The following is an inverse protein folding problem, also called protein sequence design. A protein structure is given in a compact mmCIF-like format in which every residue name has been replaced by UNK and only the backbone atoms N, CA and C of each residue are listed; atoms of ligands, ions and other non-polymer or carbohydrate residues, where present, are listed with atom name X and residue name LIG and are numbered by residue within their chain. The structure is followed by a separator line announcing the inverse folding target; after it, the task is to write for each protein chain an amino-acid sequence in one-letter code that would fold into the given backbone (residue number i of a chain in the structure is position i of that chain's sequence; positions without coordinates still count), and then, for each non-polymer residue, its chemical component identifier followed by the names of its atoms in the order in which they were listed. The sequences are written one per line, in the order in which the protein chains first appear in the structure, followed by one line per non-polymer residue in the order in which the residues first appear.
data_IF_646058299523
#
_entry.id   IF_646058299523
#
_cell.length_a   1.000
_cell.length_b   1.000
_cell.length_c   1.000
_cell.angle_alpha   90.00
_cell.angle_beta   90.00
_cell.angle_gamma   90.00
#
_symmetry.space_group_name_H-M   'P 1'
#
loop_
_entity.id
_entity.type
_entity.pdbx_description
1 polymer ?
#
# COMPACT_ATOMS: atom_id res chain seq x y z
N UNK A 1 -3.25 -21.79 -1.74
CA UNK A 1 -2.22 -20.58 -1.65
C UNK A 1 -2.93 -19.19 -1.94
N UNK A 2 -3.50 -18.33 -0.91
CA UNK A 2 -3.64 -16.78 -0.93
C UNK A 2 -2.53 -15.91 -1.16
N UNK A 3 -2.77 -14.66 -1.99
CA UNK A 3 -1.60 -13.70 -1.89
C UNK A 3 -2.79 -12.67 -2.44
N UNK A 4 -1.81 -11.44 -2.19
CA UNK A 4 -2.35 -10.29 -3.11
C UNK A 4 -1.42 -9.78 -4.79
N UNK A 5 -2.31 -8.92 -4.81
CA UNK A 5 -1.45 -8.45 -6.05
C UNK A 5 -1.76 -6.97 -6.10
N UNK A 6 -2.33 -6.22 -5.12
CA UNK A 6 -2.89 -4.75 -4.64
C UNK A 6 -3.47 -4.67 -3.95
N UNK A 7 -2.88 -3.78 -2.98
CA UNK A 7 -3.95 -3.13 -1.86
C UNK A 7 -3.89 -1.53 -1.82
N UNK A 8 -5.13 -1.20 -1.79
CA UNK A 8 -5.27 0.35 -1.81
C UNK A 8 -6.17 0.64 -1.39
N UNK A 9 -5.91 1.66 -0.28
CA UNK A 9 -6.59 2.44 0.23
C UNK A 9 -8.16 3.17 -0.14
N UNK A 10 -8.81 3.05 0.31
CA UNK A 10 -9.91 4.83 -0.35
C UNK A 10 -10.88 4.63 0.88
N UNK A 11 -10.69 5.93 1.19
CA UNK A 11 -11.73 6.45 2.29
C UNK A 11 -10.96 5.32 3.78
N UNK A 12 -12.11 4.64 4.47
CA UNK A 12 -11.83 3.82 5.48
C UNK A 12 -11.37 2.56 4.93
N UNK A 13 -11.72 2.36 3.72
CA UNK A 13 -11.70 0.89 3.53
C UNK A 13 -10.49 0.25 2.35
N UNK A 14 -10.17 -0.86 2.59
CA UNK A 14 -9.35 -1.41 1.89
C UNK A 14 -9.28 -2.35 0.76
N UNK A 15 -9.07 -1.98 -0.75
CA UNK A 15 -9.49 -2.62 -1.68
C UNK A 15 -8.72 -3.54 -2.20
N UNK A 16 -8.96 -4.96 -2.25
CA UNK A 16 -7.52 -5.88 -2.24
C UNK A 16 -7.85 -6.53 -3.30
N UNK A 17 -7.26 -6.79 -4.22
CA UNK A 17 -6.93 -7.92 -5.05
C UNK A 17 -5.81 -8.67 -5.20
N UNK A 18 -6.43 -10.28 -5.61
CA UNK A 18 -5.32 -11.21 -5.56
C UNK A 18 -6.06 -12.55 -6.04
N UNK A 19 -5.02 -13.75 -5.50
CA UNK A 19 -5.17 -14.67 -6.01
C UNK A 19 -5.43 -16.05 -4.75
N UNK A 20 -6.80 -16.57 -4.67
CA UNK A 20 -6.93 -16.97 -3.77
C UNK A 20 -7.59 -18.83 -4.61
N UNK A 21 -6.49 -19.96 -4.32
CA UNK A 21 -7.03 -21.34 -4.72
C UNK A 21 -6.31 -21.23 -6.55
N UNK A 22 -6.60 -20.24 -6.84
CA UNK A 22 -5.74 -20.26 -8.24
C UNK A 22 -6.86 -19.00 -8.64
N UNK A 23 -7.83 -18.89 -8.32
CA UNK A 23 -8.91 -17.98 -8.58
C UNK A 23 -8.87 -16.76 -7.87
N UNK A 24 -9.11 -15.49 -8.88
CA UNK A 24 -8.92 -13.88 -8.80
C UNK A 24 -9.90 -13.85 -8.07
N UNK A 25 -9.53 -12.73 -6.71
CA UNK A 25 -10.59 -12.27 -6.07
C UNK A 25 -10.63 -10.78 -6.10
N UNK A 26 -11.60 -10.28 -5.49
CA UNK A 26 -11.45 -8.21 -5.20
C UNK A 26 -12.14 -8.12 -3.91
N UNK A 27 -12.25 -8.09 -3.53
CA UNK A 27 -12.53 -7.84 -1.64
C UNK A 27 -12.52 -6.41 -1.56
N UNK A 28 -13.48 -5.83 -0.73
CA UNK A 28 -13.41 -4.08 0.19
C UNK A 28 -13.52 -4.48 1.62
N UNK A 29 -12.69 -4.40 2.20
CA UNK A 29 -12.70 -4.89 3.83
C UNK A 29 -12.33 -3.37 4.85
N UNK A 30 -13.23 -3.47 5.38
CA UNK A 30 -12.63 -2.58 6.66
C UNK A 30 -11.41 -3.03 7.45
N UNK A 31 -10.15 -1.58 7.78
CA UNK A 31 -9.50 -2.05 8.85
C UNK A 31 -9.39 -1.06 9.87
N UNK A 32 -9.06 -1.44 10.74
CA UNK A 32 -8.75 -0.44 12.41
C UNK A 32 -7.51 -0.58 12.64
N UNK A 33 -6.86 0.30 12.68
CA UNK A 33 -5.04 0.11 12.61
C UNK A 33 -4.95 0.48 14.16
N UNK A 34 -3.81 -0.03 14.49
CA UNK A 34 -3.55 -0.06 15.53
C UNK A 34 -2.54 1.11 15.41
N UNK A 35 -2.06 2.20 16.92
CA UNK A 35 -1.41 3.01 17.34
C UNK A 35 -1.25 2.87 18.39
N UNK A 36 0.14 3.19 18.89
CA UNK A 36 1.12 2.83 20.20
C UNK A 36 1.03 4.11 20.89
N UNK A 37 0.71 4.46 22.34
CA UNK A 37 1.16 5.35 22.82
C UNK A 37 1.83 5.04 23.83
N UNK A 38 2.70 5.79 24.86
CA UNK A 38 3.86 5.48 25.94
C UNK A 38 2.67 4.63 27.06
N UNK A 39 3.72 3.60 27.56
CA UNK A 39 3.08 2.86 28.35
C UNK A 39 3.60 3.36 30.47
N UNK A 40 2.58 3.01 31.35
CA UNK A 40 3.40 3.61 32.30
C UNK A 40 4.02 2.45 33.18
N UNK A 41 3.93 1.08 32.13
CA UNK A 41 5.01 -0.44 32.81
C UNK A 41 5.30 -0.70 31.92
N UNK A 42 6.00 -1.77 32.56
CA UNK A 42 5.97 -2.97 31.06
C UNK A 42 5.22 -3.56 30.38
N UNK A 43 5.50 -3.74 29.26
CA UNK A 43 4.30 -4.14 27.98
C UNK A 43 5.47 -5.05 27.03
N UNK A 44 4.44 -5.85 26.34
CA UNK A 44 5.21 -6.63 25.29
C UNK A 44 5.79 -5.50 24.27
N UNK A 45 5.29 -4.50 24.12
CA UNK A 45 5.76 -2.98 22.70
C UNK A 45 6.77 -2.35 23.33
N UNK A 46 7.64 -2.34 22.40
CA UNK A 46 8.55 -1.23 23.29
C UNK A 46 9.43 -0.56 21.55
N UNK A 47 9.42 1.08 21.60
CA UNK A 47 10.06 1.40 20.86
C UNK A 47 11.35 1.26 20.15
N UNK A 48 11.90 1.82 18.97
CA UNK A 48 13.55 1.53 18.87
C UNK A 48 13.95 1.50 19.49
N UNK A 49 14.23 2.77 20.25
CA UNK A 49 14.66 3.27 21.79
C UNK A 49 14.57 2.52 22.61
N UNK A 50 13.63 1.27 23.33
CA UNK A 50 13.65 0.71 24.08
C UNK A 50 12.63 1.28 25.22
N UNK A 51 12.10 2.27 24.98
CA UNK A 51 10.95 2.52 25.58
C UNK A 51 9.28 1.93 25.43
N UNK A 52 8.74 1.29 26.81
CA UNK A 52 8.04 0.65 26.91
C UNK A 52 6.01 1.01 26.13
N UNK A 53 5.63 0.58 25.15
CA UNK A 53 4.41 1.36 24.80
C UNK A 53 3.65 0.36 24.77
N UNK A 54 1.90 0.95 24.76
CA UNK A 54 1.07 -0.18 24.51
C UNK A 54 0.37 0.34 23.32
N UNK A 55 -0.42 -0.72 22.90
CA UNK A 55 -1.69 -0.87 21.96
C UNK A 55 -2.47 -0.23 22.33
N UNK A 56 -2.97 0.92 21.21
CA UNK A 56 -4.90 1.69 21.18
C UNK A 56 -4.80 1.67 19.69
N UNK A 57 -6.64 1.15 19.62
CA UNK A 57 -7.16 0.93 18.44
C UNK A 57 -8.11 2.43 18.49
N UNK A 58 -8.11 3.51 17.84
CA UNK A 58 -8.83 4.33 17.89
C UNK A 58 -10.16 4.53 16.76
N UNK A 59 -10.26 3.60 15.83
CA UNK A 59 -11.12 2.72 15.53
C UNK A 59 -10.43 3.10 13.80
N UNK A 60 -11.43 3.85 12.86
CA UNK A 60 -10.95 3.93 11.12
C UNK A 60 -9.75 4.16 11.38
N UNK A 61 -9.67 4.26 10.20
CA UNK A 61 -8.46 4.61 9.50
C UNK A 61 -8.55 6.33 9.83
N UNK A 62 -9.74 6.90 9.57
CA UNK A 62 -10.30 8.26 9.85
C UNK A 62 -10.25 8.35 11.17
N UNK A 63 -10.55 7.67 12.39
CA UNK A 63 -10.43 8.10 13.31
C UNK A 63 -8.79 8.10 13.97
N UNK A 64 -8.13 7.54 13.65
CA UNK A 64 -6.56 7.28 13.71
C UNK A 64 -5.84 8.30 13.08
N UNK A 65 -5.93 8.89 12.07
CA UNK A 65 -6.01 10.63 11.73
C UNK A 65 -6.32 11.66 12.44
N UNK A 66 -7.81 11.66 13.03
CA UNK A 66 -8.28 12.59 13.66
C UNK A 66 -7.47 12.81 15.20
N UNK A 67 -7.37 11.27 15.61
CA UNK A 67 -6.83 10.87 17.09
C UNK A 67 -5.23 11.71 16.65
N UNK A 68 -4.11 11.56 16.15
CA UNK A 68 -2.99 11.85 15.47
C UNK A 68 -3.03 13.30 15.87
N UNK A 69 -3.85 13.98 14.68
CA UNK A 69 -4.16 15.14 14.97
C UNK A 69 -4.60 16.22 16.09
N UNK A 70 -5.14 15.63 16.51
CA UNK A 70 -6.08 15.66 18.47
C UNK A 70 -4.92 16.45 19.23
N UNK A 71 -4.22 14.90 19.21
CA UNK A 71 -2.57 15.06 20.13
C UNK A 71 -1.36 15.71 20.00
N UNK A 72 -1.47 15.61 18.18
CA UNK A 72 -0.12 16.55 17.69
C UNK A 72 0.19 17.78 18.39
N UNK A 73 1.22 17.71 19.17
CA UNK A 73 1.82 18.97 19.95
C UNK A 73 1.64 19.29 21.08
N UNK A 74 0.61 17.97 21.90
CA UNK A 74 0.11 17.90 23.39
C UNK A 74 1.70 16.99 24.39
N UNK A 75 2.59 17.83 25.05
CA UNK A 75 3.34 18.33 26.07
C UNK A 75 3.03 16.58 26.25
N UNK A 76 4.07 16.06 26.98
CA UNK A 76 4.69 14.29 27.38
C UNK A 76 3.41 13.86 27.25
N UNK A 77 2.66 13.62 25.32
CA UNK A 77 1.78 12.88 24.67
C UNK A 77 2.70 12.51 23.56
N UNK A 78 3.42 11.08 23.84
CA UNK A 78 3.40 10.88 22.06
C UNK A 78 2.52 9.45 21.61
N UNK A 79 2.75 9.79 20.28
CA UNK A 79 1.80 8.74 19.61
C UNK A 79 2.92 7.88 18.55
N UNK A 80 3.11 6.63 18.23
CA UNK A 80 3.64 6.31 17.56
C UNK A 80 2.96 5.28 16.91
N UNK A 81 3.81 4.65 15.79
CA UNK A 81 3.12 4.05 15.03
C UNK A 81 3.25 4.25 13.34
N UNK A 82 3.03 3.39 12.33
CA UNK A 82 2.81 3.65 11.19
C UNK A 82 1.57 4.36 10.34
N UNK A 83 1.92 5.58 9.74
CA UNK A 83 1.03 5.99 9.65
C UNK A 83 0.39 5.67 8.18
N UNK A 84 1.12 4.54 7.73
CA UNK A 84 1.13 4.49 5.56
C UNK A 84 -0.07 2.91 6.28
N UNK A 85 -1.22 2.71 6.33
CA UNK A 85 -1.45 1.67 7.26
C UNK A 85 -2.15 0.79 6.04
N UNK A 86 -1.59 0.81 5.02
CA UNK A 86 -1.48 -0.50 3.81
C UNK A 86 -0.65 -1.19 3.97
N UNK A 87 0.79 -0.78 4.70
CA UNK A 87 1.59 -2.26 5.14
C UNK A 87 1.11 -2.49 6.86
N UNK A 88 0.44 -1.65 7.48
CA UNK A 88 -0.15 -2.28 8.66
C UNK A 88 -0.87 -3.79 7.97
N UNK A 89 -2.10 -3.17 7.15
CA UNK A 89 -3.12 -3.95 6.85
C UNK A 89 -2.60 -5.59 6.11
N UNK A 90 -1.33 -5.43 5.68
CA UNK A 90 -0.59 -6.27 4.89
C UNK A 90 0.08 -7.20 5.99
N UNK A 91 0.94 -6.54 6.89
CA UNK A 91 1.58 -7.17 7.75
C UNK A 91 0.62 -8.16 9.02
N UNK A 92 -0.59 -7.34 9.00
CA UNK A 92 -1.35 -8.45 9.84
C UNK A 92 -2.50 -9.35 8.93
N UNK A 93 -2.67 -9.27 7.90
CA UNK A 93 -3.36 -10.29 6.75
C UNK A 93 -2.58 -11.12 6.12
N UNK A 94 -1.04 -11.04 5.73
CA UNK A 94 -0.45 -11.31 5.54
C UNK A 94 0.73 -11.81 5.98
N UNK A 95 0.81 -12.76 7.73
CA UNK A 95 2.09 -12.67 8.34
C UNK A 95 3.08 -13.13 8.29
N UNK A 96 2.94 -13.87 7.11
CA UNK A 96 4.28 -15.42 6.75
C UNK A 96 5.49 -13.99 6.43
N UNK A 97 6.63 -14.90 6.77
CA UNK A 97 7.78 -13.71 6.62
C UNK A 97 8.23 -13.73 5.08
N UNK A 98 7.99 -14.66 4.23
CA UNK A 98 7.38 -14.82 2.84
C UNK A 98 6.59 -14.79 2.09
N UNK A 99 5.76 -13.95 1.85
CA UNK A 99 4.64 -13.77 0.78
C UNK A 99 5.04 -14.67 -0.54
N UNK A 100 4.42 -15.99 -0.37
CA UNK A 100 4.51 -16.48 -1.74
C UNK A 100 3.65 -16.55 -3.14
N UNK A 101 4.26 -16.03 -4.01
CA UNK A 101 3.20 -15.06 -5.50
C UNK A 101 3.54 -16.42 -6.41
N UNK A 102 2.40 -16.22 -6.99
CA UNK A 102 2.47 -17.33 -7.95
C UNK A 102 2.07 -16.43 -9.33
N UNK A 103 3.71 -16.49 -9.85
CA UNK A 103 3.88 -15.32 -11.16
C UNK A 103 3.39 -15.10 -12.34
N UNK A 104 2.80 -17.20 -12.56
CA UNK A 104 2.05 -17.22 -13.87
C UNK A 104 0.58 -17.04 -14.01
N UNK A 105 0.35 -16.23 -12.58
CA UNK A 105 -1.25 -15.61 -12.67
C UNK A 105 -0.95 -14.56 -12.93
N UNK A 106 -0.09 -13.80 -12.69
CA UNK A 106 0.11 -12.23 -12.70
C UNK A 106 0.76 -11.64 -14.34
N UNK A 107 -0.29 -11.03 -14.85
CA UNK A 107 -0.74 -10.77 -16.21
C UNK A 107 0.99 -9.72 -15.93
N UNK A 108 2.03 -9.26 -16.90
CA UNK A 108 2.86 -8.13 -16.74
C UNK A 108 2.62 -7.84 -18.27
N UNK A 109 2.20 -6.65 -18.67
CA UNK A 109 2.85 -5.96 -19.90
C UNK A 109 3.56 -4.78 -19.67
N UNK A 110 4.65 -4.46 -20.52
CA UNK A 110 5.41 -3.20 -20.70
C UNK A 110 4.62 -2.57 -21.86
N UNK A 111 4.41 -1.07 -21.60
CA UNK A 111 4.29 -0.36 -22.54
C UNK A 111 5.06 0.66 -22.75
N UNK A 112 4.80 0.75 -23.95
CA UNK A 112 6.09 1.49 -24.65
C UNK A 112 5.39 2.76 -25.86
N UNK A 113 5.93 4.21 -25.27
CA UNK A 113 5.24 5.15 -26.78
C UNK A 113 5.67 5.93 -26.74
N UNK A 114 6.01 6.28 -28.25
CA UNK A 114 6.76 7.06 -29.26
C UNK A 114 6.34 8.21 -29.53
N UNK A 115 6.74 9.39 -29.67
CA UNK A 115 5.97 10.55 -29.68
C UNK A 115 6.71 11.73 -30.69
N UNK A 116 5.75 11.86 -31.44
CA UNK A 116 7.23 13.05 -32.40
C UNK A 116 7.30 14.70 -31.58
N UNK A 117 8.57 14.64 -31.22
CA UNK A 117 9.15 15.32 -30.47
C UNK A 117 10.21 16.04 -30.88
N UNK A 118 9.96 17.05 -31.65
CA UNK A 118 11.24 18.18 -32.33
C UNK A 118 11.91 19.06 -31.83
N UNK A 119 11.55 19.20 -30.35
CA UNK A 119 12.96 19.34 -29.70
C UNK A 119 12.82 18.99 -28.18
N UNK A 120 13.50 17.87 -27.70
CA UNK A 120 14.04 16.94 -27.03
C UNK A 120 12.81 15.76 -26.32
N UNK A 121 12.77 16.52 -25.12
CA UNK A 121 11.33 15.33 -24.50
C UNK A 121 9.75 16.24 -24.79
N UNK A 122 8.73 15.34 -24.77
CA UNK A 122 7.32 15.96 -24.65
C UNK A 122 7.11 16.54 -23.81
N UNK A 123 6.16 17.68 -23.48
CA UNK A 123 5.87 18.17 -22.46
C UNK A 123 4.66 17.55 -22.05
N UNK A 124 4.82 16.96 -20.74
CA UNK A 124 3.41 16.50 -20.20
C UNK A 124 2.49 16.95 -20.02
N UNK A 125 2.23 18.18 -19.43
CA UNK A 125 1.46 19.12 -19.06
C UNK A 125 0.58 18.99 -20.79
N UNK A 126 1.09 19.68 -21.77
CA UNK A 126 0.14 20.24 -23.23
C UNK A 126 0.07 18.61 -24.13
N UNK A 127 0.71 17.84 -23.82
CA UNK A 127 0.38 16.84 -24.29
C UNK A 127 0.05 16.47 -25.86
N UNK A 128 0.35 17.73 -26.16
CA UNK A 128 0.66 18.26 -27.96
C UNK A 128 1.46 17.58 -28.80
N UNK A 129 2.33 16.59 -28.50
CA UNK A 129 2.83 15.47 -29.51
C UNK A 129 2.55 14.32 -30.23
N UNK A 130 2.02 14.21 -31.14
CA UNK A 130 1.80 13.06 -32.00
C UNK A 130 2.33 12.06 -31.36
N UNK A 131 1.30 10.62 -31.30
CA UNK A 131 1.75 9.56 -31.12
C UNK A 131 2.10 8.71 -32.26
N UNK A 132 3.43 8.44 -32.13
CA UNK A 132 3.54 7.92 -33.61
C UNK A 132 3.57 6.02 -33.18
N UNK A 133 3.79 5.52 -32.48
CA UNK A 133 3.40 4.79 -31.75
C UNK A 133 3.62 3.78 -30.28
N UNK A 134 2.47 2.70 -30.26
CA UNK A 134 2.47 2.35 -28.86
C UNK A 134 2.84 0.92 -29.45
N UNK A 135 3.85 0.25 -28.23
CA UNK A 135 4.42 -1.31 -28.38
C UNK A 135 3.97 -1.55 -26.71
N UNK A 136 3.05 -2.74 -27.25
CA UNK A 136 2.66 -3.57 -25.97
C UNK A 136 3.26 -4.84 -25.87
N UNK A 137 4.74 -5.12 -24.59
CA UNK A 137 4.81 -6.42 -24.56
C UNK A 137 4.15 -6.98 -23.35
N UNK A 138 3.80 -8.14 -23.89
CA UNK A 138 3.43 -9.28 -22.97
C UNK A 138 4.75 -10.26 -22.12
N UNK A 139 5.10 -9.77 -20.71
CA UNK A 139 6.38 -10.42 -20.26
C UNK A 139 6.50 -11.92 -20.33
N UNK A 140 5.58 -12.68 -20.12
CA UNK A 140 5.49 -14.18 -19.99
C UNK A 140 5.39 -14.34 -21.56
N UNK A 141 4.81 -14.28 -22.39
CA UNK A 141 5.32 -14.59 -23.60
C UNK A 141 5.82 -13.81 -24.91
N UNK A 142 6.34 -13.13 -24.21
CA UNK A 142 7.32 -11.86 -25.12
C UNK A 142 6.88 -11.71 -26.49
N UNK A 143 5.38 -12.26 -26.54
CA UNK A 143 4.99 -11.38 -27.73
C UNK A 143 4.57 -9.89 -27.61
N UNK A 144 4.72 -9.03 -28.40
CA UNK A 144 4.82 -8.27 -28.89
C UNK A 144 3.74 -7.69 -30.29
N UNK A 145 3.26 -6.40 -29.69
CA UNK A 145 1.61 -5.93 -30.13
C UNK A 145 2.10 -4.74 -30.44
#
# INVERSE_FOLDING_TARGET
MRFYTNVQMVGNHFLVRGYENGQHFMTREKFYPTLFVEAKGKTKYKTLEGDYVQSIEPGTVRDCREFIKRYDGVDNFKIYGNDRYIYQYISEKYPEEEIKFDTNKIKISTIDIEVKAENGFPDVESAAEEVLLITVQDYTTKQIR
#
